data_IF_954843294078
#
_entry.id   IF_954843294078
#
_cell.length_a   1.000
_cell.length_b   1.000
_cell.length_c   1.000
_cell.angle_alpha   90.00
_cell.angle_beta   90.00
_cell.angle_gamma   90.00
#
_symmetry.space_group_name_H-M   'P 1'
#
loop_
_entity.id
_entity.type
_entity.pdbx_description
1 polymer ?
#
# COMPACT_ATOMS: atom_id res chain seq x y z
N UNK A 1 40.30 64.52 -35.33
CA UNK A 1 40.82 65.16 -33.58
C UNK A 1 42.22 64.28 -33.24
N UNK A 2 43.01 64.01 -33.86
CA UNK A 2 44.37 64.32 -33.06
C UNK A 2 44.68 63.69 -31.94
N UNK A 3 46.02 62.59 -32.27
CA UNK A 3 46.57 62.08 -31.57
C UNK A 3 47.94 62.78 -30.92
N UNK A 4 48.12 62.83 -29.63
CA UNK A 4 49.10 63.76 -29.34
C UNK A 4 49.62 62.89 -28.32
N UNK A 5 50.92 62.53 -27.82
CA UNK A 5 51.62 61.31 -26.98
C UNK A 5 51.87 61.38 -25.25
N UNK A 6 52.06 61.17 -24.18
CA UNK A 6 53.02 61.23 -23.47
C UNK A 6 53.26 59.97 -23.05
N UNK A 7 54.48 59.71 -23.15
CA UNK A 7 55.38 59.40 -21.74
C UNK A 7 55.68 57.84 -20.91
N UNK A 8 55.92 57.18 -20.50
CA UNK A 8 56.61 56.42 -19.74
C UNK A 8 57.39 57.39 -18.69
N UNK A 9 56.68 57.64 -17.62
CA UNK A 9 57.58 57.44 -16.22
C UNK A 9 57.58 56.60 -15.20
N UNK A 10 58.52 55.35 -15.83
CA UNK A 10 58.37 54.46 -14.38
C UNK A 10 58.60 54.97 -12.86
N UNK A 11 58.08 54.30 -11.93
CA UNK A 11 58.33 53.66 -10.64
C UNK A 11 58.22 52.21 -9.97
N UNK A 12 59.56 52.17 -10.08
CA UNK A 12 59.88 51.14 -9.27
C UNK A 12 59.39 51.55 -7.66
N UNK A 13 58.81 50.18 -7.07
CA UNK A 13 58.78 49.81 -5.59
C UNK A 13 57.37 48.91 -4.98
N UNK A 14 57.95 48.51 -4.27
CA UNK A 14 57.39 48.20 -3.05
C UNK A 14 55.78 46.95 -3.02
N UNK A 15 55.88 45.72 -2.77
CA UNK A 15 55.31 44.88 -1.85
C UNK A 15 53.77 45.10 -2.12
N UNK A 16 52.84 44.20 -3.21
CA UNK A 16 51.68 44.15 -3.38
C UNK A 16 51.72 42.54 -3.51
N UNK A 17 51.60 41.91 -1.91
CA UNK A 17 50.96 40.15 -2.21
C UNK A 17 49.59 40.59 -2.79
N UNK A 18 50.10 39.54 -4.04
CA UNK A 18 48.95 38.98 -4.76
C UNK A 18 48.30 38.28 -3.80
N UNK A 19 46.66 38.70 -3.75
CA UNK A 19 45.82 37.84 -2.66
C UNK A 19 45.40 37.01 -3.87
N UNK A 20 45.82 35.46 -4.28
CA UNK A 20 45.44 34.41 -4.54
C UNK A 20 43.97 34.13 -3.93
N UNK A 21 42.99 34.42 -3.99
CA UNK A 21 41.73 33.98 -3.71
C UNK A 21 41.96 31.94 -4.52
N UNK A 22 42.07 31.65 -3.18
CA UNK A 22 41.52 29.74 -3.80
C UNK A 22 40.16 29.14 -4.04
N UNK A 23 39.82 29.48 -5.11
CA UNK A 23 38.50 28.93 -5.31
C UNK A 23 38.75 27.50 -4.29
N UNK A 24 37.89 26.96 -3.55
CA UNK A 24 38.02 25.93 -3.12
C UNK A 24 37.41 25.14 -4.56
N UNK A 25 38.24 24.10 -4.69
CA UNK A 25 38.30 22.91 -6.06
C UNK A 25 37.03 22.19 -4.98
N UNK A 26 35.93 21.53 -6.29
CA UNK A 26 35.19 20.98 -5.83
C UNK A 26 35.88 19.39 -5.56
N UNK A 27 35.51 18.95 -4.47
CA UNK A 27 36.05 17.82 -3.99
C UNK A 27 35.65 16.50 -4.67
N UNK A 28 36.23 16.12 -5.74
CA UNK A 28 36.72 14.95 -6.99
C UNK A 28 37.87 14.44 -6.77
N UNK A 29 38.31 14.12 -5.17
CA UNK A 29 39.28 13.22 -5.45
C UNK A 29 39.16 11.60 -6.21
N UNK A 30 39.88 11.06 -6.81
CA UNK A 30 39.28 9.67 -7.48
C UNK A 30 38.61 8.74 -6.23
N UNK A 31 39.28 9.29 -5.08
CA UNK A 31 39.11 8.37 -4.01
C UNK A 31 37.49 8.64 -3.20
N UNK A 32 37.39 10.20 -3.02
CA UNK A 32 35.75 10.46 -2.80
C UNK A 32 35.05 10.06 -3.79
N UNK A 33 35.00 9.81 -4.76
CA UNK A 33 34.13 9.22 -5.93
C UNK A 33 34.20 8.00 -5.44
N UNK A 34 34.51 6.93 -5.56
CA UNK A 34 34.40 5.77 -4.95
C UNK A 34 34.02 5.50 -3.76
N UNK A 35 34.15 6.35 -2.67
CA UNK A 35 33.20 6.50 -1.28
C UNK A 35 31.70 6.60 -1.98
N UNK A 36 31.57 7.15 -2.50
CA UNK A 36 30.03 8.17 -2.65
C UNK A 36 29.78 6.61 -3.67
N UNK A 37 30.36 5.95 -4.61
CA UNK A 37 30.25 5.01 -5.19
C UNK A 37 29.36 4.04 -4.51
N UNK A 38 30.44 3.29 -3.38
CA UNK A 38 29.80 2.38 -2.69
C UNK A 38 29.36 2.77 -1.88
N UNK A 39 28.87 3.93 -1.55
CA UNK A 39 27.48 4.33 -0.86
C UNK A 39 26.42 4.05 -1.46
N UNK A 40 26.42 4.66 -2.60
CA UNK A 40 25.15 4.73 -3.33
C UNK A 40 24.98 2.70 -4.05
N UNK A 41 25.67 2.18 -4.28
CA UNK A 41 25.81 0.57 -4.39
C UNK A 41 24.91 -0.02 -3.18
N UNK A 42 25.39 0.49 -2.06
CA UNK A 42 25.18 -0.14 -0.57
C UNK A 42 23.23 0.70 -0.24
N UNK A 43 23.29 1.56 -0.84
CA UNK A 43 21.48 2.41 -0.58
C UNK A 43 20.97 1.42 -1.62
N UNK A 44 21.50 0.99 -2.71
CA UNK A 44 20.74 0.44 -3.74
C UNK A 44 20.57 -0.88 -2.90
N UNK A 45 21.33 -1.83 -2.76
CA UNK A 45 21.80 -2.90 -2.18
C UNK A 45 20.21 -3.37 -1.07
N UNK A 46 20.15 -1.94 -0.05
CA UNK A 46 19.40 -2.05 0.80
C UNK A 46 17.91 -1.39 0.56
N UNK A 47 17.78 -1.03 -0.75
CA UNK A 47 16.35 -0.95 -1.40
C UNK A 47 15.89 -1.67 -2.02
N UNK A 48 16.98 -2.91 -2.11
CA UNK A 48 16.70 -3.90 -3.48
C UNK A 48 15.98 -5.23 -1.97
N UNK A 49 16.73 -5.28 -1.16
CA UNK A 49 16.73 -6.32 0.18
C UNK A 49 15.15 -5.50 1.10
N UNK A 50 14.62 -4.52 0.97
CA UNK A 50 13.60 -3.68 1.25
C UNK A 50 12.31 -4.27 0.73
N UNK A 51 12.14 -4.11 -0.81
CA UNK A 51 11.37 -4.37 -1.65
C UNK A 51 11.16 -5.63 -2.09
N UNK A 52 12.36 -6.82 -1.72
CA UNK A 52 11.83 -8.29 -1.05
C UNK A 52 11.39 -8.96 0.01
N UNK A 53 11.37 -7.92 0.52
CA UNK A 53 10.92 -8.36 1.72
C UNK A 53 9.45 -7.68 2.00
N UNK A 54 9.29 -6.58 1.72
CA UNK A 54 7.85 -6.10 1.37
C UNK A 54 6.95 -7.47 0.57
N UNK A 55 7.43 -7.89 -0.44
CA UNK A 55 7.02 -8.79 -1.32
C UNK A 55 6.87 -9.83 -0.61
N UNK A 56 7.89 -10.49 -0.21
CA UNK A 56 7.93 -12.21 1.14
C UNK A 56 6.10 -11.94 1.52
N UNK A 57 6.60 -10.56 2.52
CA UNK A 57 5.67 -9.93 3.46
C UNK A 57 3.93 -10.34 2.62
N UNK A 58 4.11 -9.30 1.58
CA UNK A 58 2.60 -9.34 1.29
C UNK A 58 2.20 -10.64 0.40
N UNK A 59 3.12 -10.91 0.06
CA UNK A 59 3.02 -12.58 -0.47
C UNK A 59 2.46 -13.62 0.66
N UNK A 60 2.89 -13.57 1.96
CA UNK A 60 2.75 -14.21 2.81
C UNK A 60 1.14 -14.00 3.23
N UNK A 61 0.92 -12.60 3.30
CA UNK A 61 -0.40 -11.73 3.89
C UNK A 61 -1.25 -12.41 3.28
N UNK A 62 -1.18 -12.48 1.77
CA UNK A 62 -2.17 -13.34 0.49
C UNK A 62 -2.42 -15.46 0.42
N UNK A 63 -1.33 -15.66 0.98
CA UNK A 63 -1.24 -17.34 1.27
C UNK A 63 -1.93 -17.34 2.60
N UNK A 64 -1.94 -16.71 3.50
CA UNK A 64 -2.44 -16.76 5.10
C UNK A 64 -4.07 -16.01 5.27
N UNK A 65 -4.25 -15.43 4.01
CA UNK A 65 -5.17 -14.49 4.04
C UNK A 65 -6.94 -15.26 3.73
N UNK A 66 -7.51 -14.62 4.53
CA UNK A 66 -8.72 -15.10 4.51
C UNK A 66 -10.14 -13.65 4.02
N UNK A 67 -10.48 -14.55 2.70
CA UNK A 67 -11.30 -13.28 2.23
C UNK A 67 -13.22 -13.26 2.53
N UNK A 68 -13.43 -12.76 3.22
CA UNK A 68 -14.95 -13.17 3.86
C UNK A 68 -15.56 -12.67 2.88
N UNK A 69 -16.86 -13.90 2.08
CA UNK A 69 -17.87 -12.82 1.34
C UNK A 69 -19.34 -12.71 2.43
N UNK A 70 -20.08 -11.90 2.11
CA UNK A 70 -21.19 -11.45 2.94
C UNK A 70 -22.20 -11.03 1.76
N UNK A 71 -23.17 -12.39 1.34
CA UNK A 71 -23.69 -12.05 0.17
C UNK A 71 -25.05 -10.98 0.70
N UNK A 72 -25.72 -10.33 0.30
CA UNK A 72 -26.86 -9.41 0.78
C UNK A 72 -28.28 -9.49 -0.43
N UNK A 73 -29.18 -9.46 -0.08
CA UNK A 73 -30.51 -8.85 -1.23
C UNK A 73 -31.90 -8.60 0.02
N UNK A 74 -32.20 -7.42 -0.18
CA UNK A 74 -33.18 -6.75 0.24
C UNK A 74 -33.23 -6.60 1.82
N UNK A 75 -33.02 -7.64 2.43
CA UNK A 75 -33.21 -7.97 3.93
C UNK A 75 -31.68 -7.81 4.30
N UNK A 76 -31.39 -6.73 5.45
CA UNK A 76 -29.97 -6.27 5.78
C UNK A 76 -30.31 -6.02 7.56
N UNK A 77 -31.37 -6.35 7.89
CA UNK A 77 -31.63 -6.19 9.66
C UNK A 77 -30.72 -6.92 10.03
N UNK A 78 -30.10 -8.11 9.90
CA UNK A 78 -28.58 -8.44 10.96
C UNK A 78 -27.41 -8.14 9.81
N UNK A 79 -27.31 -7.77 8.97
CA UNK A 79 -26.03 -7.42 8.58
C UNK A 79 -25.08 -6.71 9.34
N UNK A 80 -25.47 -5.92 10.24
CA UNK A 80 -24.36 -4.69 10.70
C UNK A 80 -24.11 -5.87 12.22
N UNK A 81 -24.90 -6.56 12.24
CA UNK A 81 -24.30 -8.11 13.53
C UNK A 81 -23.01 -8.36 13.16
N UNK A 82 -23.46 -9.50 11.66
CA UNK A 82 -22.55 -10.06 10.93
C UNK A 82 -21.57 -9.24 10.65
N UNK A 83 -21.40 -8.10 10.01
CA UNK A 83 -20.39 -7.47 9.91
C UNK A 83 -19.43 -6.82 11.18
N UNK A 84 -20.35 -6.98 12.59
CA UNK A 84 -19.55 -6.96 13.40
C UNK A 84 -18.64 -8.22 14.03
N UNK A 85 -19.45 -8.84 13.66
CA UNK A 85 -18.58 -10.06 14.40
C UNK A 85 -17.48 -10.62 13.47
N UNK A 86 -17.76 -10.44 12.23
CA UNK A 86 -16.02 -10.05 10.84
C UNK A 86 -15.01 -9.56 11.37
N UNK A 87 -15.57 -8.20 11.99
CA UNK A 87 -14.31 -7.22 12.55
C UNK A 87 -13.91 -7.67 14.01
N UNK A 88 -14.45 -8.37 14.96
CA UNK A 88 -14.01 -8.34 15.89
C UNK A 88 -13.54 -9.93 15.84
N UNK A 89 -12.84 -10.56 15.07
CA UNK A 89 -12.37 -12.01 14.71
C UNK A 89 -11.01 -11.51 15.28
N UNK A 90 -10.30 -12.40 16.41
CA UNK A 90 -8.59 -12.37 16.44
C UNK A 90 -7.55 -12.56 15.80
N UNK A 91 -7.97 -13.17 14.75
CA UNK A 91 -7.23 -13.04 13.18
C UNK A 91 -7.97 -12.55 12.45
N UNK A 92 -7.71 -11.74 12.14
CA UNK A 92 -8.47 -10.33 11.14
C UNK A 92 -8.40 -10.78 9.97
N UNK A 93 -9.77 -10.94 8.92
CA UNK A 93 -9.86 -11.31 7.82
C UNK A 93 -8.67 -10.41 6.64
N UNK A 94 -8.34 -10.51 5.91
CA UNK A 94 -7.43 -10.41 4.62
C UNK A 94 -8.40 -8.90 4.12
N UNK A 95 -9.77 -9.44 3.87
CA UNK A 95 -10.81 -8.50 3.61
C UNK A 95 -12.09 -8.91 3.46
N UNK A 96 -12.78 -8.34 3.55
CA UNK A 96 -14.67 -8.35 3.51
C UNK A 96 -15.07 -7.92 2.62
N UNK A 97 -15.90 -8.60 1.57
CA UNK A 97 -16.60 -8.09 0.55
C UNK A 97 -18.13 -8.52 1.19
N UNK A 98 -18.76 -7.36 0.82
CA UNK A 98 -20.41 -7.09 0.84
C UNK A 98 -21.07 -7.22 -0.77
N UNK A 99 -21.75 -8.49 -1.17
CA UNK A 99 -22.10 -8.60 -2.68
C UNK A 99 -23.68 -8.20 -1.96
N UNK A 100 -24.03 -7.31 -2.64
CA UNK A 100 -25.73 -6.94 -2.65
C UNK A 100 -25.76 -6.93 -4.07
N UNK A 101 -26.72 -8.17 -4.08
CA UNK A 101 -27.37 -8.99 -5.01
C UNK A 101 -28.83 -8.29 -5.92
N UNK A 102 -28.89 -6.89 -6.09
CA UNK A 102 -29.70 -6.44 -6.83
C UNK A 102 -30.35 -5.83 -5.97
N UNK A 103 -30.47 -5.27 -4.82
CA UNK A 103 -31.01 -4.41 -3.70
C UNK A 103 -31.87 -3.41 -4.04
N UNK A 104 -33.03 -2.78 -3.78
CA UNK A 104 -33.67 -1.43 -4.25
C UNK A 104 -32.39 -0.74 -4.05
N UNK A 105 -33.20 0.90 -4.13
CA UNK A 105 -32.16 2.00 -4.13
C UNK A 105 -31.78 2.29 -2.85
N UNK A 106 -32.58 2.54 -1.75
CA UNK A 106 -32.85 2.43 -0.73
C UNK A 106 -32.08 1.33 0.58
N UNK A 107 -32.22 0.57 0.29
CA UNK A 107 -31.48 -0.77 0.64
C UNK A 107 -29.85 -0.81 0.64
N UNK A 108 -30.31 -0.44 -0.68
CA UNK A 108 -28.69 -0.16 -1.10
C UNK A 108 -27.42 0.87 -0.78
N UNK A 109 -28.21 2.05 -0.61
CA UNK A 109 -27.47 2.76 0.68
C UNK A 109 -26.84 2.33 1.63
N UNK A 110 -28.03 1.40 2.50
CA UNK A 110 -28.08 1.40 4.02
C UNK A 110 -26.95 0.20 3.87
N UNK A 111 -27.42 -0.84 3.15
CA UNK A 111 -25.63 -1.49 2.73
C UNK A 111 -24.72 -1.23 2.87
N UNK A 112 -24.49 0.00 1.98
CA UNK A 112 -23.43 0.29 1.73
C UNK A 112 -22.47 1.22 2.67
N UNK A 113 -23.31 1.74 3.51
CA UNK A 113 -22.95 2.52 4.58
C UNK A 113 -22.66 1.64 5.68
N UNK A 114 -23.18 0.82 5.93
CA UNK A 114 -22.76 -0.47 6.47
C UNK A 114 -21.56 -1.14 6.42
N UNK A 115 -21.09 -1.50 5.39
CA UNK A 115 -20.06 -1.85 4.35
C UNK A 115 -18.86 -1.36 4.86
N UNK A 116 -18.80 0.47 4.50
CA UNK A 116 -17.88 1.25 5.51
C UNK A 116 -17.55 1.12 6.46
N UNK A 117 -18.58 1.45 7.46
CA UNK A 117 -19.07 0.94 9.07
C UNK A 117 -17.97 0.48 9.77
N UNK A 118 -17.64 -0.78 8.64
CA UNK A 118 -16.64 -1.44 8.92
C UNK A 118 -15.56 -2.52 8.34
N UNK A 119 -15.21 -1.62 7.28
CA UNK A 119 -13.97 -1.34 6.76
C UNK A 119 -14.38 -2.55 4.98
N UNK A 120 -15.29 -2.79 4.78
CA UNK A 120 -16.12 -3.77 3.70
C UNK A 120 -16.10 -3.36 2.46
N UNK A 121 -15.64 -3.44 1.47
CA UNK A 121 -15.97 -3.36 0.17
C UNK A 121 -16.97 -3.67 -0.68
N UNK A 122 -18.48 -3.25 -0.65
CA UNK A 122 -19.74 -3.34 -1.09
C UNK A 122 -19.70 -3.33 -2.85
N UNK A 123 -20.22 -4.45 -3.51
CA UNK A 123 -20.49 -4.25 -4.96
C UNK A 123 -21.81 -4.83 -5.31
N UNK A 124 -22.57 -3.89 -5.66
CA UNK A 124 -24.17 -4.67 -6.21
C UNK A 124 -23.63 -4.96 -7.69
N UNK A 125 -24.50 -6.13 -7.70
CA UNK A 125 -24.37 -6.63 -8.98
C UNK A 125 -26.12 -7.13 -9.32
N UNK A 126 -26.61 -7.27 -10.87
CA UNK A 126 -27.61 -7.58 -11.31
C UNK A 126 -28.43 -8.65 -10.55
N UNK A 127 -29.05 -8.88 -9.54
CA UNK A 127 -29.72 -9.75 -8.91
C UNK A 127 -29.77 -11.41 -10.15
N UNK A 128 -29.26 -12.18 -9.45
CA UNK A 128 -29.60 -13.71 -10.21
C UNK A 128 -29.09 -14.65 -9.16
N UNK A 129 -29.20 -14.35 -7.79
CA UNK A 129 -29.76 -15.27 -6.91
C UNK A 129 -28.17 -15.93 -6.05
N UNK A 130 -28.16 -15.98 -4.90
CA UNK A 130 -27.05 -16.54 -3.89
C UNK A 130 -25.99 -17.11 -4.75
N UNK A 131 -25.98 -17.98 -5.72
CA UNK A 131 -24.99 -18.68 -6.55
C UNK A 131 -24.02 -17.49 -6.85
N UNK A 132 -24.38 -16.33 -7.98
CA UNK A 132 -24.37 -15.41 -9.17
C UNK A 132 -23.30 -14.58 -7.91
N UNK A 133 -24.03 -14.12 -6.75
CA UNK A 133 -23.20 -13.21 -5.29
C UNK A 133 -21.98 -14.08 -5.10
N UNK A 134 -22.11 -15.09 -4.51
CA UNK A 134 -20.52 -16.20 -4.06
C UNK A 134 -19.90 -15.88 -5.07
N UNK A 135 -20.41 -16.01 -6.64
CA UNK A 135 -19.10 -16.64 -7.63
C UNK A 135 -18.77 -15.02 -8.00
N UNK A 136 -19.58 -14.04 -7.86
CA UNK A 136 -18.78 -12.35 -8.17
C UNK A 136 -17.30 -12.64 -6.93
N UNK A 137 -18.03 -12.93 -5.77
CA UNK A 137 -16.91 -12.86 -4.67
C UNK A 137 -15.81 -13.40 -4.99
N UNK A 138 -16.10 -14.79 -5.27
CA UNK A 138 -14.50 -15.28 -5.68
C UNK A 138 -14.13 -14.45 -6.70
N UNK A 139 -14.37 -14.26 -7.73
CA UNK A 139 -13.62 -13.31 -8.88
C UNK A 139 -13.29 -12.58 -8.14
N UNK A 140 -13.06 -11.76 -7.19
CA UNK A 140 -12.50 -10.34 -6.70
C UNK A 140 -11.95 -10.97 -5.25
N UNK A 141 -11.50 -12.29 -4.52
CA UNK A 141 -11.42 -12.75 -3.64
C UNK A 141 -9.44 -12.62 -4.28
N UNK A 142 -8.88 -11.61 -3.12
CA UNK A 142 -7.31 -11.93 -2.80
C UNK A 142 -6.66 -12.78 -1.79
N UNK A 143 -7.93 -13.11 -0.89
CA UNK A 143 -7.39 -14.19 0.45
C UNK A 143 -6.97 -15.44 -0.76
N UNK A 144 -6.16 -16.40 -0.10
CA UNK A 144 -6.04 -17.86 -0.25
C UNK A 144 -7.10 -18.97 -0.13
N UNK A 145 -7.97 -18.29 1.52
CA UNK A 145 -9.33 -18.90 1.64
C UNK A 145 -10.17 -18.26 1.46
N UNK A 146 -10.96 -18.75 1.33
CA UNK A 146 -12.66 -18.46 1.30
C UNK A 146 -13.45 -18.67 1.83
N UNK A 147 -13.98 -17.77 2.62
CA UNK A 147 -15.29 -17.62 3.87
C UNK A 147 -16.35 -17.10 3.27
N UNK A 148 -17.76 -18.34 2.96
CA UNK A 148 -18.76 -17.67 2.76
C UNK A 148 -19.71 -17.15 3.95
N UNK A 149 -20.26 -16.09 4.65
CA UNK A 149 -20.94 -16.00 5.91
C UNK A 149 -22.29 -15.57 4.90
N UNK A 150 -23.10 -16.15 5.55
CA UNK A 150 -24.66 -15.51 5.20
C UNK A 150 -24.79 -14.03 5.85
N UNK A 151 -25.74 -13.02 6.04
CA UNK A 151 -26.10 -11.86 5.97
C UNK A 151 -26.72 -11.98 7.54
N UNK A 152 -27.75 -13.03 7.63
CA UNK A 152 -27.82 -13.33 9.18
C UNK A 152 -27.03 -13.87 9.88
N UNK A 153 -26.12 -14.12 9.99
CA UNK A 153 -25.33 -15.35 10.98
C UNK A 153 -24.18 -14.61 11.07
N UNK A 154 -23.29 -14.76 12.41
CA UNK A 154 -22.41 -14.24 12.65
C UNK A 154 -21.31 -15.21 13.52
N UNK A 155 -20.09 -15.26 13.37
CA UNK A 155 -19.45 -15.96 13.79
C UNK A 155 -18.60 -15.79 15.03
N UNK A 156 -18.06 -16.59 16.25
CA UNK A 156 -17.53 -15.97 17.10
C UNK A 156 -16.01 -15.40 17.07
N UNK A 157 -15.20 -14.84 17.85
CA UNK A 157 -14.32 -14.26 17.76
C UNK A 157 -12.99 -14.63 17.26
N UNK A 158 -13.04 -16.30 17.62
CA UNK A 158 -11.75 -17.00 17.12
C UNK A 158 -12.66 -18.12 16.06
N UNK A 159 -13.10 -17.52 15.40
CA UNK A 159 -13.83 -18.46 14.30
C UNK A 159 -13.05 -18.67 13.35
N UNK A 160 -12.07 -17.74 12.65
CA UNK A 160 -11.25 -17.71 11.86
C UNK A 160 -10.05 -18.59 12.71
N UNK A 161 -9.05 -18.25 13.39
CA UNK A 161 -8.45 -18.37 13.93
C UNK A 161 -7.45 -20.04 14.36
N UNK A 162 -9.15 -20.65 14.80
CA UNK A 162 -9.48 -22.24 14.86
C UNK A 162 -9.85 -22.93 13.47
N UNK A 163 -10.08 -22.39 12.31
CA UNK A 163 -10.81 -23.23 11.38
C UNK A 163 -9.41 -23.00 10.06
N UNK A 164 -8.68 -21.73 9.91
CA UNK A 164 -7.97 -21.42 8.95
C UNK A 164 -6.58 -22.58 8.81
N UNK A 165 -6.13 -22.76 9.56
CA UNK A 165 -4.98 -23.97 9.89
C UNK A 165 -5.59 -25.45 9.79
N UNK A 166 -6.72 -26.27 9.79
CA UNK A 166 -7.65 -27.39 9.14
C UNK A 166 -7.74 -27.62 7.93
N UNK A 167 -7.68 -25.79 6.68
CA UNK A 167 -7.20 -25.92 5.60
C UNK A 167 -5.98 -26.46 5.03
N UNK A 168 -4.85 -25.79 5.69
CA UNK A 168 -3.94 -26.22 5.12
C UNK A 168 -3.20 -27.38 5.27
N UNK A 169 -3.72 -28.75 6.43
CA UNK A 169 -3.39 -29.84 7.03
C UNK A 169 -3.91 -30.71 5.77
N UNK A 170 -4.41 -30.34 4.60
CA UNK A 170 -4.53 -31.90 3.94
C UNK A 170 -3.75 -31.67 2.45
#
# INVERSE_FOLDING_TARGET
>A
MRCVPREDRGLTGGHGETLTVSVMQPVSSPEMLAVIRERDEAIAQAKALRREKEQSRARRETEDGVTVCVPVYQDHTYLEQTLASVAAQTVPPLEILVINDGSGPAQTETIQALAAKYGAEHYRVTNRGLPNARNTAIMLARGHAFLPLDADDWIEPTYIAKTLPLLEGH
#
